data_IF_977264226014
#
_entry.id   IF_977264226014
#
_cell.length_a   1.000
_cell.length_b   1.000
_cell.length_c   1.000
_cell.angle_alpha   90.00
_cell.angle_beta   90.00
_cell.angle_gamma   90.00
#
_symmetry.space_group_name_H-M   'P 1'
#
loop_
_entity.id
_entity.type
_entity.pdbx_description
1 polymer ?
#
# COMPACT_ATOMS: atom_id res chain seq x y z
N UNK A 1 8.30 18.20 2.52
CA UNK A 1 9.57 17.28 2.60
C UNK A 1 8.35 15.88 3.21
N UNK A 2 8.07 15.16 2.35
CA UNK A 2 7.67 14.03 3.42
C UNK A 2 8.64 12.86 2.69
N UNK A 3 8.69 12.61 4.29
CA UNK A 3 9.94 11.19 4.92
C UNK A 3 9.28 10.35 4.39
N UNK A 4 10.49 9.64 3.21
CA UNK A 4 9.97 8.01 3.15
C UNK A 4 10.45 7.14 4.17
N UNK A 5 9.73 6.65 4.44
CA UNK A 5 10.26 5.71 5.81
C UNK A 5 10.22 4.38 5.40
N UNK A 6 10.51 3.96 4.42
CA UNK A 6 11.21 2.67 4.08
C UNK A 6 11.66 1.88 4.87
N UNK A 7 11.21 1.36 6.05
CA UNK A 7 12.52 0.71 7.09
C UNK A 7 12.42 -0.71 6.76
N UNK A 8 12.97 -1.28 5.58
CA UNK A 8 13.50 -2.32 5.53
C UNK A 8 13.41 -3.13 6.85
N UNK A 9 12.66 -3.38 7.76
CA UNK A 9 12.22 -4.17 8.47
C UNK A 9 12.48 -5.85 7.96
N UNK A 10 13.47 -6.55 8.42
CA UNK A 10 14.15 -7.72 8.17
C UNK A 10 12.79 -8.72 7.83
N UNK A 11 11.87 -8.65 8.32
CA UNK A 11 10.36 -9.56 8.50
C UNK A 11 9.56 -9.58 7.11
N UNK A 12 9.84 -8.16 5.97
CA UNK A 12 9.04 -8.18 5.32
C UNK A 12 9.56 -9.30 4.06
N UNK A 13 8.70 -10.46 4.38
CA UNK A 13 9.27 -11.71 3.20
C UNK A 13 9.29 -11.40 2.28
N UNK A 14 10.14 -12.19 1.18
CA UNK A 14 10.05 -11.52 -0.53
C UNK A 14 8.65 -12.13 -0.99
N UNK A 15 8.05 -12.35 -0.43
CA UNK A 15 6.43 -12.51 -1.02
C UNK A 15 5.79 -10.91 -1.00
N UNK A 16 5.98 -10.13 -0.21
CA UNK A 16 5.52 -8.35 -0.23
C UNK A 16 6.29 -8.15 -1.56
N UNK A 17 7.42 -8.70 -1.85
CA UNK A 17 8.02 -7.51 -3.25
C UNK A 17 7.41 -6.88 -4.33
N UNK A 18 5.91 -7.90 -4.74
CA UNK A 18 5.53 -7.10 -5.82
C UNK A 18 4.58 -5.95 -5.49
N UNK A 19 4.32 -6.44 -4.15
CA UNK A 19 3.61 -4.82 -3.55
C UNK A 19 4.18 -3.85 -3.51
N UNK A 20 5.30 -3.86 -2.98
CA UNK A 20 6.38 -2.90 -3.32
C UNK A 20 6.91 -2.21 -4.35
N UNK A 21 7.27 -2.91 -5.53
CA UNK A 21 7.30 -3.01 -6.22
C UNK A 21 6.09 -1.82 -7.50
N UNK A 22 5.20 -2.50 -7.08
CA UNK A 22 3.63 -1.64 -7.70
C UNK A 22 3.81 -0.30 -6.99
N UNK A 23 3.31 -0.58 -5.83
CA UNK A 23 3.58 1.23 -5.25
C UNK A 23 4.68 1.67 -5.58
N UNK A 24 6.23 1.33 -5.50
CA UNK A 24 6.79 2.52 -5.98
C UNK A 24 6.43 2.82 -7.86
N UNK A 25 6.40 1.84 -8.59
CA UNK A 25 6.04 2.12 -9.89
C UNK A 25 4.90 3.05 -10.15
N UNK A 26 3.98 3.30 -9.40
CA UNK A 26 2.56 4.08 -9.37
C UNK A 26 2.38 5.03 -7.93
N UNK A 27 3.46 5.58 -7.38
CA UNK A 27 3.67 6.28 -6.49
C UNK A 27 3.06 6.03 -5.23
N UNK A 28 2.77 5.17 -4.84
CA UNK A 28 1.62 4.75 -3.64
C UNK A 28 2.78 5.18 -2.27
N UNK A 29 2.18 5.43 -1.39
CA UNK A 29 3.47 5.64 -0.37
C UNK A 29 3.13 4.62 0.60
N UNK A 30 3.79 3.70 1.51
CA UNK A 30 4.00 2.82 2.08
C UNK A 30 4.02 3.22 3.70
N UNK A 31 3.05 3.29 4.52
CA UNK A 31 3.50 3.16 6.26
C UNK A 31 3.51 1.93 6.97
N UNK A 32 3.94 2.02 8.04
CA UNK A 32 3.63 0.44 9.14
C UNK A 32 2.57 1.33 10.11
N UNK A 33 1.51 0.59 10.48
CA UNK A 33 1.02 0.99 11.76
C UNK A 33 1.71 0.04 12.79
N UNK A 34 1.17 1.09 14.10
CA UNK A 34 1.58 0.59 15.35
C UNK A 34 1.11 -1.10 15.90
N UNK A 35 0.11 -1.13 14.28
CA UNK A 35 -0.34 -2.60 15.29
C UNK A 35 0.33 -3.50 14.32
N UNK A 36 1.53 -3.39 13.38
CA UNK A 36 2.05 -4.30 12.36
C UNK A 36 1.11 -4.57 10.86
N UNK A 37 0.16 -3.69 10.51
CA UNK A 37 -0.28 -3.68 9.51
C UNK A 37 0.71 -2.33 8.37
N UNK A 38 0.60 -2.86 7.16
CA UNK A 38 1.19 -1.76 5.57
C UNK A 38 -0.34 -0.91 5.83
N UNK A 39 0.18 0.56 5.71
CA UNK A 39 -1.02 1.31 5.34
C UNK A 39 -0.30 2.04 3.99
N UNK A 40 -1.20 1.79 2.82
CA UNK A 40 -0.70 2.77 1.09
C UNK A 40 -1.65 3.92 0.85
N UNK A 41 -1.20 4.65 0.74
CA UNK A 41 -1.59 5.75 0.84
C UNK A 41 -1.22 6.58 -0.67
N UNK A 42 -2.17 7.34 -1.51
CA UNK A 42 -1.74 8.09 -2.89
C UNK A 42 -2.51 9.14 -2.62
N UNK A 43 -1.81 10.25 -2.83
CA UNK A 43 -2.83 12.17 -2.82
C UNK A 43 -3.82 11.43 -3.98
N UNK A 44 -5.05 11.96 -3.90
CA UNK A 44 -6.35 11.72 -4.33
C UNK A 44 -6.88 10.64 -4.55
N UNK A 45 -6.60 9.10 -3.78
CA UNK A 45 -7.01 7.80 -3.78
C UNK A 45 -7.46 7.83 -2.34
N UNK A 46 -8.00 6.43 -2.17
CA UNK A 46 -8.51 5.84 -0.91
C UNK A 46 -7.50 5.02 0.10
N UNK A 47 -7.18 5.00 0.91
CA UNK A 47 -5.94 4.54 2.00
C UNK A 47 -6.43 2.74 2.07
N UNK A 48 -5.52 2.19 1.39
CA UNK A 48 -5.50 0.69 1.50
C UNK A 48 -4.65 0.66 3.24
N UNK A 49 -5.09 -0.82 3.57
CA UNK A 49 -4.76 -1.53 4.54
C UNK A 49 -4.56 -2.71 4.31
N UNK A 50 -3.25 -3.34 4.73
CA UNK A 50 -2.70 -4.51 4.43
C UNK A 50 -1.94 -5.10 5.92
N UNK A 51 -1.90 -6.59 5.87
CA UNK A 51 -0.72 -7.11 7.05
C UNK A 51 0.50 -7.13 6.36
N UNK A 52 1.48 -6.91 7.41
CA UNK A 52 2.66 -6.41 6.99
C UNK A 52 3.42 -8.54 6.86
N UNK A 53 2.64 -9.35 6.95
CA UNK A 53 3.10 -10.63 7.60
C UNK A 53 2.04 -11.37 6.96
N UNK A 54 1.33 -11.41 5.77
CA UNK A 54 0.95 -12.18 4.86
C UNK A 54 1.65 -13.84 4.77
N UNK A 55 0.15 -14.59 5.82
CA UNK A 55 0.39 -16.23 6.16
C UNK A 55 0.00 -16.42 4.45
N UNK A 56 -0.96 -16.60 3.72
CA UNK A 56 -1.21 -16.55 2.70
C UNK A 56 -0.76 -15.77 1.56
N UNK A 57 -0.38 -16.32 0.59
CA UNK A 57 -0.10 -15.87 -0.69
C UNK A 57 -1.39 -14.91 -1.73
N UNK A 58 -2.61 -15.22 -1.14
CA UNK A 58 -3.71 -14.17 -1.99
C UNK A 58 -3.54 -13.03 -0.98
N UNK A 59 -3.25 -12.66 -0.11
CA UNK A 59 -2.92 -11.88 0.82
C UNK A 59 -2.04 -10.64 -0.06
N UNK A 60 -1.39 -10.98 -0.61
CA UNK A 60 -0.04 -9.99 -1.42
C UNK A 60 -0.97 -9.95 -2.71
N UNK A 61 -1.43 -10.75 -3.61
CA UNK A 61 -2.15 -10.96 -4.66
C UNK A 61 -3.30 -9.46 -4.48
N UNK A 62 -4.05 -9.79 -3.57
CA UNK A 62 -5.67 -9.02 -3.21
C UNK A 62 -4.68 -7.57 -2.80
N UNK A 63 -3.57 -7.64 -1.78
CA UNK A 63 -3.13 -6.31 -2.04
C UNK A 63 -2.54 -5.19 -3.34
N UNK A 64 -2.30 -6.38 -3.90
CA UNK A 64 -1.44 -5.60 -5.33
C UNK A 64 -3.41 -4.89 -6.06
N UNK A 65 -4.13 -6.06 -6.33
CA UNK A 65 -5.46 -5.64 -7.09
C UNK A 65 -6.26 -4.67 -6.43
N UNK A 66 -5.97 -4.31 -5.13
CA UNK A 66 -6.76 -3.37 -3.85
C UNK A 66 -6.43 -2.07 -5.09
N UNK A 67 -4.48 -1.99 -5.10
CA UNK A 67 -4.18 -1.19 -5.55
C UNK A 67 -4.17 -0.43 -6.90
N UNK A 68 -4.49 -1.82 -7.89
CA UNK A 68 -4.88 -1.46 -8.95
C UNK A 68 -5.84 -0.95 -9.47
N UNK A 69 -7.14 -1.62 -8.97
CA UNK A 69 -8.34 -0.63 -8.71
C UNK A 69 -8.59 0.46 -8.27
N UNK A 70 -7.67 0.86 -7.42
CA UNK A 70 -7.56 2.47 -6.67
C UNK A 70 -6.76 2.75 -7.76
N UNK A 71 -5.95 2.78 -8.39
CA UNK A 71 -5.36 3.68 -9.39
C UNK A 71 -6.47 3.49 -10.95
N UNK A 72 -7.80 2.58 -10.82
CA UNK A 72 -8.74 2.73 -11.72
C UNK A 72 -9.52 3.76 -11.49
N UNK A 73 -9.94 3.91 -9.71
CA UNK A 73 -10.95 4.65 -9.33
C UNK A 73 -9.94 6.25 -9.41
N UNK A 74 -10.05 6.69 -10.18
CA UNK A 74 -9.98 8.46 -9.88
C UNK A 74 -10.84 8.68 -8.81
N UNK A 75 -10.53 9.06 -7.89
CA UNK A 75 -11.59 9.75 -6.76
C UNK A 75 -11.99 10.86 -7.50
N UNK A 76 -13.31 10.99 -7.78
CA UNK A 76 -13.74 12.39 -8.06
C UNK A 76 -13.94 12.90 -6.37
N UNK A 77 -12.96 13.69 -6.48
CA UNK A 77 -12.97 14.59 -5.19
C UNK A 77 -14.71 15.19 -5.23
N UNK A 78 -15.27 14.48 -4.33
CA UNK A 78 -16.63 15.09 -3.64
C UNK A 78 -15.58 16.34 -2.53
N UNK A 79 -15.66 17.35 -3.01
CA UNK A 79 -15.38 18.60 -2.40
C UNK A 79 -16.43 18.60 -1.30
N UNK A 80 -15.83 18.29 -0.13
CA UNK A 80 -16.32 18.69 1.27
C UNK A 80 -16.82 20.01 1.18
N UNK A 81 -17.52 21.03 0.81
CA UNK A 81 -17.87 22.19 1.14
C UNK A 81 -18.28 22.50 2.55
#
# INVERSE_FOLDING_TARGET
MSRLVITYGRRCGKRLWPLFCYAKAHGWQITKTNGGHLRLTKPGRHIIHTSSTPSDWRAVRNAVAMLARADGYRALEVERG
#
